data_IF_427300150053
#
_entry.id   IF_427300150053
#
_cell.length_a   1.000
_cell.length_b   1.000
_cell.length_c   1.000
_cell.angle_alpha   90.00
_cell.angle_beta   90.00
_cell.angle_gamma   90.00
#
_symmetry.space_group_name_H-M   'P 1'
#
loop_
_entity.id
_entity.type
_entity.pdbx_description
1 polymer ?
#
# COMPACT_ATOMS: atom_id res chain seq x y z
N UNK A 1 18.53 18.44 11.01
CA UNK A 1 17.44 18.69 10.90
C UNK A 1 17.01 18.33 9.74
N UNK A 2 15.66 17.82 10.01
CA UNK A 2 15.44 17.25 9.12
C UNK A 2 14.59 18.17 7.70
N UNK A 3 15.21 17.96 6.24
CA UNK A 3 14.90 18.69 5.02
C UNK A 3 13.64 18.57 4.40
N UNK A 4 12.77 18.83 3.73
CA UNK A 4 12.15 17.75 2.46
C UNK A 4 12.78 17.44 1.48
N UNK A 5 14.03 18.29 0.79
CA UNK A 5 15.16 17.71 0.06
C UNK A 5 15.18 16.47 0.58
N UNK A 6 15.99 15.98 1.55
CA UNK A 6 16.54 14.63 1.92
C UNK A 6 15.64 13.93 1.45
N UNK A 7 14.39 13.88 2.44
CA UNK A 7 13.08 12.94 2.33
C UNK A 7 12.81 13.01 0.61
N UNK A 8 12.55 13.96 0.05
CA UNK A 8 12.36 13.59 -1.63
C UNK A 8 13.98 12.47 -2.28
N UNK A 9 14.67 13.10 -2.43
CA UNK A 9 15.95 12.64 -2.09
C UNK A 9 16.14 10.85 -1.88
N UNK A 10 15.63 10.53 -0.59
CA UNK A 10 15.18 9.42 -0.32
C UNK A 10 13.94 8.65 -1.36
N UNK A 11 12.76 8.92 -1.51
CA UNK A 11 11.75 8.62 -2.11
C UNK A 11 12.01 8.40 -3.13
N UNK A 12 13.21 9.47 -4.26
CA UNK A 12 13.74 9.63 -5.55
C UNK A 12 14.73 8.20 -5.77
N UNK A 13 15.44 8.22 -4.62
CA UNK A 13 16.09 7.06 -5.34
C UNK A 13 15.30 5.61 -5.14
N UNK A 14 14.51 5.74 -4.19
CA UNK A 14 13.53 4.06 -3.87
C UNK A 14 13.23 3.98 -5.42
N UNK A 15 12.19 5.77 -6.10
CA UNK A 15 11.70 4.86 -7.25
C UNK A 15 12.37 4.64 -8.56
N UNK A 16 14.04 5.15 -8.42
CA UNK A 16 14.46 4.59 -9.80
C UNK A 16 15.14 3.40 -9.49
N UNK A 17 14.75 2.62 -7.77
CA UNK A 17 15.33 1.61 -7.96
C UNK A 17 14.26 0.53 -7.96
N UNK A 18 12.97 1.22 -8.32
CA UNK A 18 11.87 -0.04 -7.75
C UNK A 18 11.54 -0.30 -6.71
N UNK A 19 11.78 0.48 -5.70
CA UNK A 19 11.39 0.13 -4.50
C UNK A 19 10.41 0.86 -4.11
N UNK A 20 9.84 1.87 -4.71
CA UNK A 20 9.04 2.80 -4.66
C UNK A 20 7.37 2.54 -5.31
N UNK A 21 6.16 2.35 -4.05
CA UNK A 21 5.21 1.80 -4.60
C UNK A 21 4.40 2.08 -5.92
N UNK A 22 4.26 1.35 -6.57
CA UNK A 22 3.52 1.71 -8.10
C UNK A 22 1.87 0.96 -8.25
N UNK A 23 0.99 2.16 -7.93
CA UNK A 23 -1.03 1.19 -8.36
C UNK A 23 -0.78 0.73 -9.11
N UNK A 24 -0.29 0.68 -10.13
CA UNK A 24 -0.01 0.00 -11.71
C UNK A 24 0.50 -1.20 -11.89
N UNK A 25 1.62 -1.14 -10.68
CA UNK A 25 2.57 -2.55 -10.13
C UNK A 25 1.87 -3.84 -11.46
N UNK A 26 2.94 -4.52 -11.70
CA UNK A 26 2.45 -5.30 -13.33
C UNK A 26 1.62 -7.09 -12.48
N UNK A 27 2.47 -7.09 -11.05
CA UNK A 27 2.51 -8.03 -10.67
C UNK A 27 0.73 -8.33 -9.38
N UNK A 28 0.68 -7.23 -9.25
CA UNK A 28 -0.90 -7.11 -7.96
C UNK A 28 -1.90 -6.15 -8.90
N UNK A 29 -2.77 -7.09 -8.95
CA UNK A 29 -4.56 -6.62 -9.19
C UNK A 29 -4.80 -5.54 -7.98
N UNK A 30 -4.52 -4.40 -7.89
CA UNK A 30 -5.33 -3.89 -7.02
C UNK A 30 -6.32 -3.51 -6.51
N UNK A 31 -6.27 -3.20 -5.02
CA UNK A 31 -7.40 -3.45 -4.38
C UNK A 31 -7.30 -2.25 -3.26
N UNK A 32 -6.27 -1.85 -2.77
CA UNK A 32 -6.35 -0.59 -1.66
C UNK A 32 -5.13 0.11 -1.46
N UNK A 33 -5.19 0.90 -0.97
CA UNK A 33 -3.52 1.80 -0.27
C UNK A 33 -3.89 2.63 0.99
N UNK A 34 -3.10 2.61 1.78
CA UNK A 34 -3.17 3.64 2.94
C UNK A 34 -1.02 4.08 3.15
N UNK A 35 -1.17 5.54 3.05
CA UNK A 35 -0.11 6.07 3.65
C UNK A 35 0.04 6.60 5.12
N UNK A 36 1.28 6.23 5.72
CA UNK A 36 1.21 6.52 7.42
C UNK A 36 2.49 7.76 7.74
N UNK A 37 2.43 8.54 7.61
CA UNK A 37 3.69 9.83 8.52
C UNK A 37 3.84 9.17 9.63
N UNK A 38 4.74 9.73 10.12
CA UNK A 38 5.43 9.32 11.54
C UNK A 38 6.73 10.68 11.62
N UNK A 39 6.73 11.13 12.98
CA UNK A 39 7.62 12.32 13.24
C UNK A 39 8.08 12.43 14.50
N UNK A 40 9.59 13.17 14.66
CA UNK A 40 9.62 13.82 15.99
C UNK A 40 10.80 14.87 15.48
N UNK A 41 11.21 15.36 16.58
CA UNK A 41 12.32 16.55 16.07
C UNK A 41 13.25 16.33 15.24
N UNK A 42 13.47 14.84 15.12
CA UNK A 42 14.84 14.17 14.69
C UNK A 42 14.74 13.25 13.74
N UNK A 43 13.50 12.33 14.23
CA UNK A 43 13.41 11.22 13.13
C UNK A 43 12.17 11.35 12.97
N UNK A 44 11.84 10.61 11.14
CA UNK A 44 10.86 10.51 10.36
C UNK A 44 10.25 9.39 9.71
N UNK A 45 9.46 9.16 9.95
CA UNK A 45 8.97 7.41 8.67
C UNK A 45 8.14 7.85 7.99
N UNK A 46 8.12 7.66 6.73
CA UNK A 46 6.87 6.90 5.87
C UNK A 46 6.84 5.71 5.41
N UNK A 47 5.60 5.51 6.13
CA UNK A 47 5.25 3.91 5.39
C UNK A 47 4.04 4.02 4.46
N UNK A 48 3.89 3.28 2.93
CA UNK A 48 3.06 3.84 2.13
C UNK A 48 2.99 2.13 2.22
N UNK A 49 1.63 1.53 2.03
CA UNK A 49 1.45 0.28 2.16
C UNK A 49 0.18 0.43 0.71
N UNK A 50 0.30 -0.72 -0.04
CA UNK A 50 -0.62 -1.06 -1.29
C UNK A 50 -0.79 -2.37 -1.24
N UNK A 51 -2.28 -2.92 -1.32
CA UNK A 51 -2.93 -3.92 -1.34
C UNK A 51 -3.32 -4.28 -2.74
N UNK A 52 -2.90 -5.68 -3.09
CA UNK A 52 -3.05 -6.21 -4.37
C UNK A 52 -3.06 -7.62 -4.38
N UNK A 53 -3.74 -8.54 -5.28
CA UNK A 53 -3.80 -9.53 -5.38
C UNK A 53 -2.88 -9.80 -6.58
N UNK A 54 -1.69 -10.90 -5.74
CA UNK A 54 -0.65 -11.75 -6.36
C UNK A 54 -0.90 -13.32 -6.99
N UNK A 55 -1.19 -13.39 -8.06
CA UNK A 55 -1.29 -14.39 -8.48
C UNK A 55 -0.11 -15.91 -8.36
N UNK A 56 0.96 -15.17 -8.29
CA UNK A 56 2.53 -15.64 -8.14
C UNK A 56 2.59 -15.88 -6.44
N UNK A 57 2.37 -14.98 -6.16
CA UNK A 57 2.57 -15.61 -4.20
C UNK A 57 0.79 -16.23 -4.00
N UNK A 58 -0.40 -16.19 -4.79
CA UNK A 58 -1.69 -17.07 -4.59
C UNK A 58 -2.17 -16.61 -3.11
N UNK A 59 -2.27 -14.99 -3.07
CA UNK A 59 -2.99 -14.72 -2.19
C UNK A 59 -3.09 -12.54 -1.98
N UNK A 60 -3.87 -12.49 -1.46
CA UNK A 60 -3.58 -11.00 -1.03
C UNK A 60 -2.70 -10.26 -0.32
N UNK A 61 -1.63 -9.47 -0.80
CA UNK A 61 -0.63 -9.10 -0.09
C UNK A 61 -0.77 -7.51 0.03
N UNK A 62 -1.28 -7.33 1.50
CA UNK A 62 -0.36 -5.89 1.92
C UNK A 62 1.16 -5.77 2.09
N UNK A 63 1.71 -4.64 0.99
CA UNK A 63 2.65 -4.71 1.03
C UNK A 63 3.76 -3.37 1.51
N UNK A 64 3.72 -3.05 2.57
CA UNK A 64 4.62 -2.37 3.09
C UNK A 64 5.71 -1.59 2.42
N UNK A 65 6.33 -0.05 1.86
CA UNK A 65 6.93 0.35 1.75
C UNK A 65 7.16 1.37 2.82
N UNK A 66 8.61 0.91 3.79
CA UNK A 66 9.09 1.70 4.96
C UNK A 66 10.42 2.67 4.41
N UNK A 67 10.08 3.86 4.46
CA UNK A 67 10.98 5.15 4.11
C UNK A 67 11.60 5.91 5.74
N UNK A 68 12.62 6.11 5.67
CA UNK A 68 12.91 7.26 7.18
C UNK A 68 14.23 7.45 7.16
N UNK A 69 14.32 8.14 8.45
CA UNK A 69 16.00 8.39 8.54
C UNK A 69 16.16 7.68 10.21
N UNK A 70 15.50 7.04 10.33
CA UNK A 70 15.05 5.78 11.95
C UNK A 70 14.62 4.72 11.84
N UNK A 71 14.47 4.30 10.76
CA UNK A 71 14.11 2.32 10.59
C UNK A 71 15.27 1.51 10.93
N UNK A 72 14.73 0.57 12.02
CA UNK A 72 15.27 0.08 13.31
C UNK A 72 16.19 -0.83 12.41
N UNK A 73 15.71 -1.49 11.31
CA UNK A 73 16.37 -2.50 10.46
C UNK A 73 16.15 -2.13 8.64
N UNK A 74 16.85 -2.82 7.86
CA UNK A 74 16.61 -2.78 6.30
C UNK A 74 16.96 -1.56 6.26
N UNK A 75 16.79 -1.30 4.24
CA UNK A 75 17.09 -0.38 4.23
C UNK A 75 15.81 0.57 3.33
N UNK A 76 15.62 2.00 3.35
CA UNK A 76 14.74 2.16 2.76
C UNK A 76 13.78 1.79 1.45
N UNK A 77 12.64 1.20 1.05
CA UNK A 77 12.10 0.57 0.44
C UNK A 77 11.64 -0.46 1.56
N UNK A 78 11.26 -2.14 0.70
CA UNK A 78 10.69 -3.40 1.94
C UNK A 78 11.40 -4.04 1.49
N UNK A 79 11.63 -4.93 2.38
CA UNK A 79 12.37 -6.31 2.61
C UNK A 79 11.37 -7.57 2.83
N UNK A 80 11.80 -8.42 3.28
CA UNK A 80 11.00 -9.96 3.20
C UNK A 80 9.89 -10.02 4.47
N UNK A 81 9.80 -8.83 5.09
CA UNK A 81 9.32 -8.84 6.39
C UNK A 81 7.92 -8.09 6.30
N UNK A 82 7.80 -7.04 4.88
CA UNK A 82 7.17 -6.38 4.40
C UNK A 82 5.67 -6.90 3.80
N UNK A 83 5.73 -7.91 3.59
CA UNK A 83 4.91 -8.78 2.03
C UNK A 83 3.88 -9.66 3.29
N UNK A 84 3.14 -9.24 3.59
CA UNK A 84 1.45 -9.49 4.89
C UNK A 84 0.71 -9.99 4.07
N UNK A 85 0.79 -11.34 4.18
CA UNK A 85 -0.38 -12.43 3.10
C UNK A 85 -2.14 -12.00 4.39
N UNK A 86 -2.93 -11.36 3.22
CA UNK A 86 -3.95 -11.08 3.98
C UNK A 86 -5.41 -12.26 4.14
N UNK A 87 -5.22 -13.28 3.14
CA UNK A 87 -6.54 -14.12 3.70
C UNK A 87 -5.47 -15.74 3.53
N UNK A 88 -6.30 -16.45 4.46
CA UNK A 88 -6.26 -17.53 5.55
C UNK A 88 -6.33 -18.44 4.85
N UNK A 89 -7.40 -18.84 4.40
CA UNK A 89 -8.23 -19.63 3.39
C UNK A 89 -7.97 -19.96 2.26
N UNK A 90 -6.52 -19.23 1.46
CA UNK A 90 -6.96 -19.03 -0.19
C UNK A 90 -7.10 -20.11 -1.02
N UNK A 91 -6.32 -21.33 -0.63
CA UNK A 91 -6.71 -22.72 -1.63
C UNK A 91 -8.13 -23.27 -1.60
N UNK A 92 -9.07 -22.76 -0.36
CA UNK A 92 -10.26 -23.45 -0.61
C UNK A 92 -11.12 -22.09 -1.52
N UNK A 93 -10.51 -20.99 -1.75
CA UNK A 93 -11.40 -19.96 -2.88
C UNK A 93 -10.63 -19.75 -4.08
N UNK A 94 -9.82 -20.81 -4.37
CA UNK A 94 -9.50 -21.32 -5.87
C UNK A 94 -9.89 -22.13 -6.35
N UNK A 95 -9.88 -21.70 -7.65
CA UNK A 95 -10.06 -23.19 -8.71
C UNK A 95 -8.73 -23.81 -8.87
N UNK A 96 -8.81 -24.68 -8.88
CA UNK A 96 -7.24 -25.29 -8.88
C UNK A 96 -6.90 -25.42 -10.46
N UNK A 97 -7.86 -25.39 -11.01
CA UNK A 97 -7.56 -25.93 -12.83
C UNK A 97 -7.13 -23.97 -13.06
N UNK A 98 -7.75 -23.04 -12.65
CA UNK A 98 -7.67 -21.51 -12.99
C UNK A 98 -7.26 -21.07 -11.77
N UNK A 99 -6.63 -20.41 -11.10
CA UNK A 99 -5.75 -20.47 -9.68
C UNK A 99 -6.54 -18.88 -9.33
N UNK A 100 -6.68 -18.50 -10.68
CA UNK A 100 -7.25 -16.72 -10.78
C UNK A 100 -8.57 -16.46 -10.27
N UNK A 101 -9.50 -17.58 -10.46
CA UNK A 101 -10.86 -17.95 -10.36
C UNK A 101 -11.55 -18.39 -9.17
N UNK A 102 -12.45 -17.86 -9.11
CA UNK A 102 -13.28 -18.28 -7.71
C UNK A 102 -13.87 -19.54 -8.06
N UNK A 103 -13.19 -20.59 -6.87
CA UNK A 103 -14.04 -21.75 -7.04
C UNK A 103 -15.55 -21.62 -6.12
N UNK A 104 -16.65 -21.80 -7.02
CA UNK A 104 -17.91 -21.77 -5.93
C UNK A 104 -18.49 -20.72 -6.47
N UNK A 105 -20.06 -20.40 -5.40
CA UNK A 105 -20.64 -19.11 -5.48
C UNK A 105 -20.45 -18.80 -3.88
N UNK A 106 -20.73 -17.03 -3.63
CA UNK A 106 -20.51 -16.97 -2.34
C UNK A 106 -19.42 -17.21 -0.99
N UNK A 107 -18.12 -17.10 -1.20
CA UNK A 107 -17.09 -17.58 -0.53
C UNK A 107 -17.91 -17.10 0.52
N UNK A 108 -16.92 -17.79 1.64
CA UNK A 108 -16.33 -17.37 3.22
C UNK A 108 -15.11 -17.20 2.96
N UNK A 109 -14.39 -15.69 3.30
CA UNK A 109 -13.40 -15.27 3.03
C UNK A 109 -12.33 -15.15 4.36
N UNK A 110 -11.05 -15.88 4.93
CA UNK A 110 -10.83 -15.72 5.99
C UNK A 110 -10.02 -15.02 6.12
N UNK A 111 -9.85 -13.37 6.54
CA UNK A 111 -8.76 -12.94 6.75
C UNK A 111 -8.53 -12.12 8.31
N UNK A 112 -7.42 -12.64 8.73
CA UNK A 112 -6.78 -12.58 10.60
C UNK A 112 -8.37 -12.97 11.37
N UNK A 113 -8.22 -14.58 10.77
CA UNK A 113 -8.93 -15.47 11.70
C UNK A 113 -10.74 -14.94 11.38
N UNK A 114 -10.92 -13.97 10.85
CA UNK A 114 -12.30 -13.49 10.60
C UNK A 114 -12.77 -14.19 9.37
N UNK A 115 -13.93 -14.75 9.51
CA UNK A 115 -14.89 -15.18 8.38
C UNK A 115 -15.76 -14.25 7.89
N UNK A 116 -15.74 -13.65 6.61
CA UNK A 116 -16.31 -12.64 5.59
C UNK A 116 -17.06 -13.04 4.84
N UNK A 117 -18.76 -13.06 4.86
CA UNK A 117 -19.17 -13.54 3.77
C UNK A 117 -19.39 -12.73 2.70
N UNK A 118 -18.84 -12.91 1.06
CA UNK A 118 -18.36 -11.70 -0.04
C UNK A 118 -19.53 -11.89 -0.87
N UNK A 119 -20.48 -11.41 -1.63
CA UNK A 119 -21.06 -11.89 -2.86
C UNK A 119 -19.52 -12.55 -4.02
N UNK A 120 -19.94 -13.47 -4.74
CA UNK A 120 -19.12 -13.61 -5.87
C UNK A 120 -20.14 -14.80 -6.32
N UNK A 121 -19.68 -14.92 -7.66
CA UNK A 121 -20.37 -15.78 -8.91
C UNK A 121 -18.86 -17.24 -9.14
N UNK A 122 -18.86 -18.38 -9.42
CA UNK A 122 -17.95 -19.21 -9.67
C UNK A 122 -17.44 -18.55 -11.00
N UNK A 123 -16.22 -18.84 -11.17
CA UNK A 123 -15.18 -18.40 -12.17
C UNK A 123 -14.80 -16.87 -12.65
N UNK A 124 -15.84 -16.22 -11.42
CA UNK A 124 -15.53 -14.62 -11.18
C UNK A 124 -13.40 -14.43 -10.74
N UNK A 125 -13.45 -13.33 -11.25
CA UNK A 125 -11.62 -13.07 -10.61
C UNK A 125 -11.44 -13.24 -9.55
N UNK A 126 -10.93 -13.56 -8.98
CA UNK A 126 -10.68 -13.06 -7.07
C UNK A 126 -10.72 -11.71 -6.52
N UNK A 127 -9.55 -11.25 -7.55
CA UNK A 127 -9.40 -9.19 -7.24
C UNK A 127 -10.82 -8.38 -7.24
N UNK A 128 -11.46 -9.24 -8.05
CA UNK A 128 -12.77 -8.47 -7.81
C UNK A 128 -14.03 -8.78 -6.62
N UNK A 129 -13.37 -10.10 -6.27
CA UNK A 129 -14.33 -10.68 -4.95
C UNK A 129 -13.18 -10.18 -3.88
N UNK A 130 -11.90 -9.46 -3.83
CA UNK A 130 -11.41 -9.59 -2.78
C UNK A 130 -11.48 -7.72 -2.73
N UNK A 131 -11.87 -7.24 -3.99
CA UNK A 131 -12.20 -5.71 -3.94
C UNK A 131 -13.83 -5.33 -3.05
N UNK A 132 -14.48 -5.99 -3.25
CA UNK A 132 -15.71 -5.99 -2.20
C UNK A 132 -15.74 -6.49 -0.52
N UNK A 133 -14.17 -6.62 -0.39
CA UNK A 133 -13.97 -6.34 1.51
C UNK A 133 -13.82 -5.07 1.55
N UNK A 134 -13.67 -3.87 0.80
CA UNK A 134 -12.96 -2.99 0.91
C UNK A 134 -14.08 -2.14 1.85
N UNK A 135 -15.25 -1.92 1.07
CA UNK A 135 -16.41 -1.01 2.18
C UNK A 135 -16.54 -1.40 3.05
N UNK A 136 -16.84 -2.35 3.81
CA UNK A 136 -16.75 -3.06 4.90
C UNK A 136 -15.98 -3.31 5.90
N UNK A 137 -14.39 -4.33 5.32
CA UNK A 137 -13.71 -4.82 6.70
C UNK A 137 -12.26 -3.96 5.70
N UNK A 138 -12.19 -3.01 5.08
CA UNK A 138 -10.98 -2.59 4.54
C UNK A 138 -9.99 -2.34 5.98
N UNK A 139 -9.74 -2.34 6.99
CA UNK A 139 -8.86 -2.39 7.93
C UNK A 139 -8.23 -3.88 8.15
N UNK A 140 -9.01 -5.03 7.74
CA UNK A 140 -8.35 -6.06 8.03
C UNK A 140 -8.00 -6.42 7.19
N UNK A 141 -7.55 -5.77 5.59
CA UNK A 141 -6.90 -5.83 4.63
C UNK A 141 -5.48 -4.99 5.05
N UNK A 142 -5.47 -4.34 6.05
CA UNK A 142 -4.36 -3.55 5.84
C UNK A 142 -3.59 -3.27 7.01
N UNK A 143 -2.41 -3.25 7.22
CA UNK A 143 -1.62 -3.35 8.12
C UNK A 143 -1.93 -2.81 9.39
N UNK A 144 -2.05 -3.32 10.64
CA UNK A 144 -1.96 -3.29 12.23
C UNK A 144 -0.87 -2.16 12.68
N UNK A 145 -1.05 -1.30 13.97
CA UNK A 145 0.11 -0.93 14.30
C UNK A 145 0.94 -1.11 14.63
N UNK A 146 1.28 -3.27 15.10
CA UNK A 146 2.32 -3.49 15.14
C UNK A 146 2.82 -4.65 14.30
N UNK A 147 2.60 -4.38 12.92
CA UNK A 147 2.68 -4.83 12.02
C UNK A 147 3.30 -3.71 11.10
N UNK A 148 2.82 -2.28 11.09
CA UNK A 148 3.28 -0.99 10.32
C UNK A 148 4.57 -0.66 11.46
N UNK A 149 5.20 -1.07 12.58
CA UNK A 149 5.93 -0.80 13.56
C UNK A 149 7.43 -1.59 13.05
N UNK A 150 7.38 -2.63 12.91
CA UNK A 150 8.32 -3.96 12.55
C UNK A 150 9.45 -3.06 12.38
N UNK A 151 9.31 -2.39 11.47
CA UNK A 151 10.47 -1.62 11.23
C UNK A 151 10.72 0.08 11.26
N UNK A 152 10.06 0.08 12.39
CA UNK A 152 10.00 1.70 13.08
C UNK A 152 10.44 1.73 14.65
N UNK A 153 11.07 2.65 14.98
CA UNK A 153 10.79 3.05 16.45
C UNK A 153 9.25 3.12 17.58
N UNK A 154 8.98 2.25 18.16
CA UNK A 154 7.89 1.78 18.52
C UNK A 154 7.37 3.07 19.69
N UNK A 155 8.40 3.83 19.72
CA UNK A 155 8.18 5.34 20.31
C UNK A 155 7.77 6.65 19.29
N UNK A 156 8.21 6.12 18.00
CA UNK A 156 7.47 7.33 17.06
C UNK A 156 6.25 8.09 16.86
N UNK A 157 5.48 8.99 17.19
CA UNK A 157 4.75 9.63 16.87
C UNK A 157 3.79 9.44 15.17
N UNK A 158 2.70 8.66 14.95
CA UNK A 158 2.06 9.26 14.31
C UNK A 158 1.04 10.29 13.72
N UNK A 159 1.70 11.06 12.63
CA UNK A 159 1.27 12.71 12.92
C UNK A 159 0.16 12.71 11.83
N UNK A 160 0.19 11.93 10.66
CA UNK A 160 -0.61 12.00 9.71
C UNK A 160 -1.03 10.44 8.94
N UNK A 161 -2.42 10.31 8.19
CA UNK A 161 -2.84 8.86 7.91
C UNK A 161 -3.23 9.50 6.34
N UNK A 162 -3.61 9.15 5.34
CA UNK A 162 -4.00 9.04 4.09
C UNK A 162 -4.31 8.07 3.66
N UNK A 163 -5.93 8.40 3.74
CA UNK A 163 -6.97 7.22 2.95
C UNK A 163 -6.56 6.99 2.05
N UNK A 164 -6.96 8.09 1.02
CA UNK A 164 -6.83 8.23 -0.78
C UNK A 164 -5.47 9.25 -0.84
N UNK A 165 -4.79 9.24 -1.88
CA UNK A 165 -3.70 10.45 -2.15
C UNK A 165 -3.54 10.66 -4.10
N UNK A 166 -2.87 11.22 -4.44
CA UNK A 166 -2.93 11.98 -5.88
C UNK A 166 -1.39 10.76 -5.92
N UNK A 167 -1.49 10.12 -6.81
CA UNK A 167 -0.07 9.62 -6.98
C UNK A 167 0.99 9.72 -7.81
N UNK A 168 0.15 10.11 -8.81
CA UNK A 168 1.17 10.10 -9.91
C UNK A 168 0.05 10.75 -11.24
N UNK A 169 0.66 11.41 -12.56
CA UNK A 169 0.28 11.09 -13.19
C UNK A 169 -0.13 9.64 -13.79
N UNK A 170 -1.07 9.41 -14.56
CA UNK A 170 -1.64 8.55 -14.91
C UNK A 170 -0.22 7.43 -15.96
N UNK A 171 -0.30 8.29 -17.04
CA UNK A 171 0.62 8.13 -18.64
C UNK A 171 1.91 9.00 -18.04
N UNK A 172 2.30 8.64 -17.02
CA UNK A 172 3.63 9.08 -16.47
C UNK A 172 4.66 8.28 -15.68
N UNK A 173 4.83 6.93 -15.77
CA UNK A 173 5.37 6.20 -15.04
C UNK A 173 6.97 6.26 -14.83
N UNK A 174 7.47 7.14 -15.11
CA UNK A 174 8.86 8.45 -14.92
C UNK A 174 8.65 8.92 -14.26
N UNK A 175 7.67 9.88 -13.57
CA UNK A 175 7.22 10.70 -12.88
C UNK A 175 7.51 10.45 -10.99
N UNK A 176 9.09 11.20 -10.63
CA UNK A 176 9.74 10.50 -9.38
C UNK A 176 9.05 11.59 -8.29
N UNK A 177 8.89 10.71 -7.10
CA UNK A 177 7.94 11.59 -6.22
C UNK A 177 8.32 12.96 -5.63
N UNK A 178 9.54 14.06 -6.20
CA UNK A 178 10.22 15.13 -5.72
C UNK A 178 9.19 15.84 -7.18
N UNK A 179 8.59 15.35 -8.33
CA UNK A 179 8.44 15.71 -9.27
C UNK A 179 6.17 15.85 -8.54
N UNK A 180 5.94 15.21 -7.59
CA UNK A 180 4.21 14.78 -7.58
C UNK A 180 4.39 15.75 -5.74
N UNK A 181 3.04 16.60 -6.57
CA UNK A 181 2.36 17.49 -5.43
C UNK A 181 2.15 16.56 -3.83
N UNK A 182 1.22 15.51 -3.91
CA UNK A 182 1.54 14.86 -2.69
C UNK A 182 3.13 14.61 -2.22
N UNK A 183 3.50 13.82 -2.79
CA UNK A 183 5.24 13.78 -2.06
C UNK A 183 5.86 14.76 -1.68
N UNK A 184 5.80 15.68 -2.43
CA UNK A 184 6.33 17.03 -1.83
C UNK A 184 5.76 17.66 -0.69
N UNK A 185 4.37 17.82 -0.58
CA UNK A 185 3.80 18.41 0.44
C UNK A 185 4.24 17.44 1.60
N UNK A 186 3.88 16.24 1.53
CA UNK A 186 4.23 15.14 2.56
C UNK A 186 5.86 15.45 3.25
N UNK A 187 6.64 16.02 2.29
CA UNK A 187 8.25 15.65 2.79
C UNK A 187 8.05 17.23 3.57
N UNK A 188 7.41 18.21 3.02
CA UNK A 188 6.91 19.59 4.02
C UNK A 188 6.76 19.11 5.52
N UNK A 189 5.41 18.30 5.43
CA UNK A 189 5.03 17.36 6.64
C UNK A 189 6.03 17.05 7.56
N UNK A 190 7.01 16.48 6.94
CA UNK A 190 7.63 15.71 7.55
C UNK A 190 9.15 16.61 8.19
N UNK A 191 9.24 17.61 7.18
CA UNK A 191 10.38 18.07 7.52
C UNK A 191 10.05 19.67 8.52
N UNK A 192 8.96 20.05 8.47
CA UNK A 192 8.55 21.05 9.60
C UNK A 192 7.63 20.64 10.87
N UNK A 193 6.88 19.69 10.75
CA UNK A 193 5.71 18.82 11.57
C UNK A 193 4.42 19.69 11.66
N UNK A 194 4.19 20.44 10.67
CA UNK A 194 2.97 21.27 10.18
C UNK A 194 1.97 20.52 9.44
N UNK A 195 0.72 19.93 9.48
CA UNK A 195 0.08 19.59 9.28
C UNK A 195 -0.67 20.28 7.80
N UNK A 196 -0.75 21.95 8.32
CA UNK A 196 -0.98 22.26 7.64
C UNK A 196 -0.16 22.35 6.12
N UNK A 197 1.04 22.13 6.31
CA UNK A 197 1.29 21.90 4.84
C UNK A 197 0.81 21.04 3.64
N UNK A 198 0.24 19.69 4.55
CA UNK A 198 -0.81 18.97 3.56
C UNK A 198 -1.84 19.84 2.82
N UNK A 199 -2.09 20.23 1.66
CA UNK A 199 -3.02 20.98 1.30
C UNK A 199 -2.99 20.67 -0.48
N UNK A 200 -3.47 18.93 -0.38
CA UNK A 200 -3.43 18.88 -1.97
C UNK A 200 -4.60 19.49 -3.02
N UNK A 201 -4.15 19.92 -4.04
CA UNK A 201 -4.92 20.56 -5.29
C UNK A 201 -5.63 19.05 -6.08
N UNK A 202 -4.95 18.27 -6.36
CA UNK A 202 -5.31 17.12 -7.11
C UNK A 202 -6.53 16.34 -6.34
N UNK A 203 -7.51 15.49 -7.02
CA UNK A 203 -8.19 15.11 -6.29
C UNK A 203 -7.76 13.63 -6.55
N UNK A 204 -7.87 12.45 -4.88
CA UNK A 204 -6.78 11.21 -5.21
C UNK A 204 -7.49 10.33 -6.48
N UNK A 205 -6.06 9.93 -6.99
CA UNK A 205 -6.12 8.39 -7.66
C UNK A 205 -5.73 7.23 -7.60
N UNK A 206 -5.58 6.85 -6.00
CA UNK A 206 -4.81 5.92 -5.91
C UNK A 206 -5.95 4.82 -5.41
N UNK A 207 -7.91 5.11 -5.96
CA UNK A 207 -8.39 4.23 -6.06
C UNK A 207 -8.23 3.01 -6.99
N UNK A 208 -8.40 1.51 -6.94
CA UNK A 208 -7.48 0.37 -7.83
C UNK A 208 -8.16 1.15 -9.11
N UNK A 209 -9.66 1.46 -9.67
CA UNK A 209 -9.96 1.80 -10.80
C UNK A 209 -9.68 2.99 -12.03
N UNK A 210 -8.76 3.53 -11.39
CA UNK A 210 -7.67 4.60 -11.91
C UNK A 210 -6.62 3.63 -12.27
N UNK A 211 -5.90 2.74 -11.88
CA UNK A 211 -4.85 1.51 -12.76
C UNK A 211 -5.42 0.58 -13.06
N UNK A 212 -6.01 0.25 -14.37
CA UNK A 212 -6.88 -0.59 -14.71
C UNK A 212 -5.64 -1.42 -15.47
N UNK A 213 -4.70 -0.79 -15.87
CA UNK A 213 -3.49 -2.45 -16.12
C UNK A 213 -2.75 -2.73 -14.88
N UNK A 214 -2.69 -2.35 -13.84
CA UNK A 214 -2.22 -3.51 -12.63
C UNK A 214 -2.85 -4.90 -12.93
N UNK A 215 -1.52 -5.37 -12.52
CA UNK A 215 -1.85 -6.87 -12.82
C UNK A 215 -1.41 -7.88 -13.67
N UNK A 216 -1.02 -7.28 -14.69
CA UNK A 216 -1.18 -7.75 -16.17
C UNK A 216 0.50 -8.60 -16.70
N UNK A 217 0.83 -8.71 -15.46
CA UNK A 217 2.27 -9.24 -16.13
C UNK A 217 2.69 -10.70 -15.20
#
# INVERSE_FOLDING_TARGET
MITSDEVLAQLDRAAKGFDFPDPEHGYYYAIDGRVHAFRDDKRWALVIELVGYNPRAGNVIDLLHCFGNCLTEGEPGYGHGDFLARVDNMHQLEDHAHSTRLRGGHPSVVVRGQALDVDGIEGEPLWDVFRRLVPEHRDLLLADDDELRHRLPADLPRILVLEQWWHREPDRHDQLPSQTETFQQLASVLATGDLDAYRPTHEPNTHWSNWPESGWL
#
